data_IF_902997869593
#
_entry.id   IF_902997869593
#
_cell.length_a   1.000
_cell.length_b   1.000
_cell.length_c   1.000
_cell.angle_alpha   90.00
_cell.angle_beta   90.00
_cell.angle_gamma   90.00
#
_symmetry.space_group_name_H-M   'P 1'
#
loop_
_entity.id
_entity.type
_entity.pdbx_description
1 polymer ?
#
# COMPACT_ATOMS: atom_id res chain seq x y z
N UNK A 1 14.62 7.32 25.96
CA UNK A 1 16.01 6.47 25.98
C UNK A 1 16.63 6.37 24.73
N UNK A 2 17.91 7.29 24.08
CA UNK A 2 18.32 7.15 22.99
C UNK A 2 19.27 5.98 23.24
N UNK A 3 19.01 5.13 21.93
CA UNK A 3 20.24 4.00 21.19
C UNK A 3 20.24 4.07 19.74
N UNK A 4 21.39 4.01 19.09
CA UNK A 4 21.83 4.71 17.62
C UNK A 4 21.24 3.80 16.60
N UNK A 5 20.23 4.19 16.10
CA UNK A 5 19.94 3.19 14.72
C UNK A 5 20.66 2.02 14.10
N UNK A 6 21.92 2.66 13.92
CA UNK A 6 23.18 2.19 12.54
C UNK A 6 23.41 0.58 13.91
N UNK A 7 23.74 0.93 15.36
CA UNK A 7 24.61 0.36 15.59
C UNK A 7 24.00 -0.18 16.94
N UNK A 8 23.19 -0.01 17.61
CA UNK A 8 22.33 -0.39 18.72
C UNK A 8 22.92 -0.12 19.96
N UNK A 9 24.05 1.09 20.03
CA UNK A 9 24.57 1.81 20.88
C UNK A 9 24.14 2.28 21.89
N UNK A 10 24.35 2.60 23.28
CA UNK A 10 23.15 3.65 24.06
C UNK A 10 23.96 5.23 23.37
N UNK A 11 23.28 6.33 23.48
CA UNK A 11 23.62 7.90 22.96
C UNK A 11 23.38 8.09 24.55
N UNK A 12 24.61 8.93 25.10
CA UNK A 12 24.05 10.11 26.14
C UNK A 12 23.15 10.94 25.32
N UNK A 13 22.18 11.46 26.36
CA UNK A 13 21.29 12.73 26.51
C UNK A 13 22.00 13.94 26.15
N UNK A 14 21.77 14.93 24.84
CA UNK A 14 22.74 15.61 24.38
C UNK A 14 23.45 15.70 23.59
N UNK A 15 23.88 14.33 23.04
CA UNK A 15 25.02 14.17 22.53
C UNK A 15 24.33 14.30 20.74
N UNK A 16 25.57 14.66 20.06
CA UNK A 16 24.98 15.12 18.60
C UNK A 16 25.38 14.24 17.36
N UNK A 17 26.43 12.72 17.99
CA UNK A 17 26.59 11.63 17.25
C UNK A 17 26.77 10.87 18.45
N UNK A 18 26.46 9.48 17.95
CA UNK A 18 26.99 8.41 18.62
C UNK A 18 28.32 7.75 18.71
N UNK A 19 28.60 7.82 20.24
CA UNK A 19 30.09 7.89 20.56
C UNK A 19 30.73 6.48 19.89
N UNK A 20 29.62 5.68 19.69
CA UNK A 20 30.37 4.15 18.75
C UNK A 20 30.44 3.85 17.60
N UNK A 21 29.63 4.35 16.38
CA UNK A 21 29.87 4.27 15.04
C UNK A 21 29.87 5.45 14.53
N UNK A 22 30.04 6.84 15.13
CA UNK A 22 29.70 8.38 14.32
C UNK A 22 28.36 9.08 13.91
N UNK A 23 27.68 8.27 13.74
CA UNK A 23 26.49 8.26 12.94
C UNK A 23 25.42 9.54 13.93
N UNK A 24 25.32 10.16 13.08
CA UNK A 24 24.17 11.59 13.63
C UNK A 24 23.45 11.34 14.22
N UNK A 25 23.11 12.18 15.43
CA UNK A 25 21.83 11.33 16.50
C UNK A 25 20.58 12.31 15.88
N UNK A 26 19.53 11.23 15.29
CA UNK A 26 18.37 11.34 14.87
C UNK A 26 17.03 11.22 15.77
N UNK A 27 16.34 11.45 15.68
CA UNK A 27 14.72 11.47 16.31
C UNK A 27 14.58 9.93 16.09
N UNK A 28 14.96 9.33 15.12
CA UNK A 28 15.06 7.60 15.18
C UNK A 28 16.12 6.87 15.99
N UNK A 29 16.49 7.58 17.08
CA UNK A 29 17.20 6.98 18.18
C UNK A 29 16.20 7.19 19.51
N UNK A 30 15.50 7.60 19.25
CA UNK A 30 14.32 7.68 20.49
C UNK A 30 13.37 6.35 20.45
N UNK A 31 13.86 5.44 21.55
CA UNK A 31 12.92 4.16 21.73
C UNK A 31 11.98 5.13 22.97
N UNK A 32 10.82 5.16 21.72
CA UNK A 32 9.82 4.56 22.40
C UNK A 32 9.29 3.45 22.91
N UNK A 33 8.26 3.84 24.41
CA UNK A 33 7.57 2.50 25.36
C UNK A 33 6.35 2.74 24.03
N UNK A 34 6.42 1.09 23.93
CA UNK A 34 4.85 0.61 23.62
C UNK A 34 3.57 0.65 23.93
N UNK A 35 3.70 1.60 25.15
CA UNK A 35 2.42 1.96 25.92
C UNK A 35 1.86 3.56 25.39
N UNK A 36 1.97 3.96 24.20
CA UNK A 36 0.56 5.03 23.55
C UNK A 36 0.15 3.87 21.99
N UNK A 37 -0.03 3.37 21.45
CA UNK A 37 -0.58 2.78 21.06
C UNK A 37 -0.80 1.37 21.03
N UNK A 38 -2.51 0.86 20.90
CA UNK A 38 -2.98 -0.43 21.93
C UNK A 38 -3.32 -0.89 20.56
N UNK A 39 -2.31 -1.02 19.14
CA UNK A 39 -2.65 -2.09 17.93
C UNK A 39 -1.00 -1.92 17.26
N UNK A 40 -0.09 -1.79 17.76
CA UNK A 40 1.01 -2.05 16.74
C UNK A 40 1.36 -3.19 16.79
N UNK A 41 2.00 -3.50 15.05
CA UNK A 41 2.62 -5.06 14.59
C UNK A 41 4.06 -4.63 15.50
N UNK A 42 3.98 -6.24 16.32
CA UNK A 42 5.52 -6.13 17.02
C UNK A 42 6.66 -7.72 16.66
N UNK A 43 7.68 -7.17 16.94
CA UNK A 43 9.01 -8.22 16.92
C UNK A 43 8.98 -8.83 18.04
N UNK A 44 8.80 -9.96 18.27
CA UNK A 44 10.36 -10.69 19.39
C UNK A 44 11.04 -11.42 18.68
N UNK A 45 12.06 -11.12 19.74
CA UNK A 45 13.56 -11.98 19.41
C UNK A 45 13.77 -12.55 20.41
N UNK A 46 14.27 -14.26 20.20
CA UNK A 46 14.82 -14.68 21.27
C UNK A 46 15.59 -15.73 20.87
N UNK A 47 17.04 -15.70 21.83
CA UNK A 47 18.04 -16.42 21.45
C UNK A 47 18.52 -17.08 22.84
N UNK A 48 19.05 -18.14 23.01
CA UNK A 48 19.85 -19.05 24.25
C UNK A 48 21.64 -18.15 23.88
N UNK A 49 22.57 -19.07 24.92
CA UNK A 49 23.76 -19.17 24.96
C UNK A 49 24.11 -19.53 23.54
N UNK A 50 25.15 -18.71 23.00
CA UNK A 50 25.85 -18.91 22.32
C UNK A 50 27.63 -18.84 21.95
N UNK A 51 28.35 -19.70 21.59
CA UNK A 51 29.86 -19.52 21.48
C UNK A 51 30.12 -18.19 20.03
N UNK A 52 29.58 -17.80 19.48
CA UNK A 52 29.88 -16.89 19.12
C UNK A 52 30.57 -15.32 19.31
N UNK A 53 31.32 -14.71 18.54
CA UNK A 53 32.15 -13.88 19.11
C UNK A 53 30.67 -12.28 19.40
N UNK A 54 29.69 -12.71 18.83
CA UNK A 54 29.13 -11.76 18.50
C UNK A 54 27.71 -12.01 20.16
N UNK A 55 28.15 -12.47 20.80
CA UNK A 55 27.31 -13.32 22.08
C UNK A 55 27.07 -11.93 23.10
N UNK A 56 28.13 -11.44 23.58
CA UNK A 56 28.03 -10.58 24.66
C UNK A 56 27.84 -9.22 23.98
N UNK A 57 28.04 -9.21 22.73
CA UNK A 57 27.23 -7.87 21.86
C UNK A 57 25.50 -7.80 21.90
N UNK A 58 25.69 -8.78 21.87
CA UNK A 58 24.28 -8.96 21.71
C UNK A 58 23.26 -8.84 22.90
N UNK A 59 23.67 -9.69 23.91
CA UNK A 59 23.19 -9.39 25.33
C UNK A 59 23.32 -8.05 25.68
N UNK A 60 24.67 -7.34 25.78
CA UNK A 60 24.74 -6.03 25.89
C UNK A 60 23.50 -4.76 25.49
N UNK A 61 23.46 -5.22 24.00
CA UNK A 61 22.30 -4.72 23.55
C UNK A 61 21.28 -4.44 24.07
N UNK A 62 20.73 -6.15 24.26
CA UNK A 62 19.27 -6.71 24.86
C UNK A 62 18.84 -6.17 26.33
N UNK A 63 19.54 -5.71 26.84
CA UNK A 63 19.64 -5.96 28.29
C UNK A 63 19.42 -4.40 28.71
N UNK A 64 19.85 -3.28 27.28
CA UNK A 64 19.22 -2.17 27.29
C UNK A 64 17.80 -1.52 27.04
N UNK A 65 17.09 -2.60 26.70
CA UNK A 65 15.80 -2.58 25.96
C UNK A 65 14.65 -2.62 27.46
N UNK A 66 13.53 -1.94 27.86
CA UNK A 66 12.61 -2.18 28.30
C UNK A 66 12.30 -3.72 28.67
N UNK A 67 11.68 -4.03 27.32
CA UNK A 67 11.12 -5.18 27.05
C UNK A 67 12.24 -6.87 27.20
N UNK A 68 13.03 -6.12 27.96
CA UNK A 68 14.39 -7.31 27.69
C UNK A 68 13.81 -8.37 29.22
N UNK A 69 13.57 -9.97 28.81
CA UNK A 69 13.31 -10.86 29.88
C UNK A 69 14.57 -11.62 29.18
N UNK A 70 15.17 -12.49 30.59
CA UNK A 70 15.84 -13.91 30.64
C UNK A 70 15.82 -14.35 31.72
N UNK A 71 15.76 -16.16 31.12
CA UNK A 71 15.27 -17.21 31.87
C UNK A 71 16.26 -18.11 32.19
N UNK A 72 16.41 -19.15 33.00
CA UNK A 72 17.17 -20.17 32.82
C UNK A 72 18.61 -19.70 33.22
N UNK A 73 19.55 -20.71 33.30
CA UNK A 73 21.38 -20.33 33.73
C UNK A 73 22.19 -21.32 32.88
N UNK A 74 23.86 -20.68 32.88
CA UNK A 74 24.21 -21.27 31.69
C UNK A 74 24.17 -21.39 30.48
N UNK A 75 24.05 -23.02 29.79
CA UNK A 75 23.65 -23.36 28.57
C UNK A 75 22.38 -23.17 28.88
N UNK A 76 21.48 -22.87 29.26
CA UNK A 76 20.23 -22.87 29.21
C UNK A 76 19.35 -22.06 29.58
N UNK A 77 20.33 -20.59 29.50
CA UNK A 77 20.13 -19.29 29.35
C UNK A 77 18.89 -18.97 28.12
N UNK A 78 18.05 -18.29 28.41
CA UNK A 78 17.28 -17.76 27.10
C UNK A 78 17.15 -16.30 27.22
N UNK A 79 17.48 -15.85 25.87
CA UNK A 79 17.06 -14.01 26.45
C UNK A 79 15.87 -13.79 25.15
N UNK A 80 14.84 -12.85 25.77
CA UNK A 80 13.81 -12.41 24.94
C UNK A 80 13.80 -10.76 25.24
N UNK A 81 13.24 -10.19 23.96
CA UNK A 81 13.24 -9.18 23.66
C UNK A 81 11.57 -8.77 22.71
N UNK A 82 10.74 -7.84 22.92
CA UNK A 82 10.20 -7.59 22.12
C UNK A 82 9.33 -6.08 21.65
N UNK A 83 10.26 -5.56 20.63
CA UNK A 83 10.08 -4.55 19.98
C UNK A 83 9.07 -4.17 19.19
N UNK A 84 8.44 -3.21 18.65
CA UNK A 84 7.35 -2.62 17.43
C UNK A 84 7.94 -2.35 16.57
N UNK A 85 7.75 -3.45 15.80
CA UNK A 85 8.07 -2.42 14.11
C UNK A 85 8.43 -1.56 13.41
N UNK A 86 7.77 -0.19 14.33
CA UNK A 86 8.17 0.87 13.68
C UNK A 86 9.73 1.44 14.08
N UNK A 87 10.12 -0.02 14.94
CA UNK A 87 12.18 -0.20 15.19
C UNK A 87 12.35 -1.14 14.67
N UNK A 88 12.62 -1.13 13.25
CA UNK A 88 12.16 -2.25 12.16
C UNK A 88 13.81 -2.02 12.32
N UNK A 89 14.61 -0.92 11.73
CA UNK A 89 16.30 -0.69 12.21
C UNK A 89 16.99 -1.50 13.37
N UNK A 90 15.98 -1.65 14.13
CA UNK A 90 16.64 -1.78 15.57
C UNK A 90 16.25 -3.69 15.57
N UNK A 91 15.61 -4.13 15.02
CA UNK A 91 15.30 -5.29 15.07
C UNK A 91 16.03 -6.32 14.09
N UNK A 92 16.28 -5.56 12.88
CA UNK A 92 17.25 -5.68 11.69
C UNK A 92 18.40 -6.12 12.16
N UNK A 93 19.20 -5.18 13.10
CA UNK A 93 20.21 -5.13 13.26
C UNK A 93 20.43 -6.16 14.51
N UNK A 94 19.62 -6.18 15.58
CA UNK A 94 19.62 -7.71 16.58
C UNK A 94 19.24 -8.61 15.54
N UNK A 95 18.85 -8.92 14.77
CA UNK A 95 18.28 -10.01 14.45
C UNK A 95 19.78 -10.94 13.37
N UNK A 96 20.16 -9.69 13.16
CA UNK A 96 21.69 -9.68 12.08
C UNK A 96 22.89 -10.48 13.10
N UNK A 97 22.75 -10.35 14.27
CA UNK A 97 23.90 -10.40 15.83
C UNK A 97 23.47 -12.34 15.41
N UNK A 98 22.04 -12.62 15.55
CA UNK A 98 21.84 -13.66 16.70
C UNK A 98 21.17 -14.49 15.57
N UNK A 99 20.89 -14.25 14.47
CA UNK A 99 19.83 -14.85 13.26
C UNK A 99 20.20 -16.33 13.02
N UNK A 100 21.49 -16.17 13.25
CA UNK A 100 22.24 -17.32 12.22
C UNK A 100 22.87 -18.87 13.50
N UNK A 101 22.24 -18.36 15.29
CA UNK A 101 22.54 -18.90 16.06
C UNK A 101 21.18 -20.32 16.23
N UNK A 102 21.28 -21.58 16.42
CA UNK A 102 20.52 -22.42 16.74
C UNK A 102 19.02 -22.23 17.48
N UNK A 103 19.67 -21.67 18.47
CA UNK A 103 18.41 -21.20 19.71
C UNK A 103 17.69 -19.83 19.47
N UNK A 104 17.76 -19.10 18.39
CA UNK A 104 17.60 -17.69 17.95
C UNK A 104 16.16 -18.39 17.13
N UNK A 105 15.28 -17.56 17.51
CA UNK A 105 14.03 -17.29 16.86
C UNK A 105 13.33 -15.97 16.79
N UNK A 106 13.01 -15.49 15.69
CA UNK A 106 12.44 -14.06 15.23
C UNK A 106 10.56 -14.39 14.98
N UNK A 107 9.59 -13.90 16.00
CA UNK A 107 7.91 -14.00 16.01
C UNK A 107 7.86 -12.51 15.46
N UNK A 108 6.97 -12.25 14.29
CA UNK A 108 6.28 -11.04 14.13
C UNK A 108 4.81 -11.53 14.11
N UNK A 109 3.87 -10.96 15.06
CA UNK A 109 2.65 -10.85 15.79
C UNK A 109 2.25 -12.74 16.15
N UNK A 110 3.09 -13.24 17.20
CA UNK A 110 3.00 -14.56 17.02
C UNK A 110 3.89 -15.73 16.14
N UNK A 111 3.77 -14.83 14.83
CA UNK A 111 3.99 -15.75 13.54
C UNK A 111 5.99 -15.96 13.41
N UNK A 112 6.29 -16.84 13.14
CA UNK A 112 7.67 -17.12 13.17
C UNK A 112 7.85 -16.24 11.71
N UNK A 113 8.92 -15.53 11.90
CA UNK A 113 9.27 -14.48 11.36
C UNK A 113 10.92 -14.96 10.57
N UNK A 114 11.75 -14.26 9.44
CA UNK A 114 12.81 -14.09 9.21
C UNK A 114 13.11 -13.06 8.97
N UNK A 115 14.42 -12.63 8.08
CA UNK A 115 14.45 -11.19 8.23
C UNK A 115 14.49 -11.11 6.87
N UNK A 116 13.61 -11.45 5.95
CA UNK A 116 13.13 -11.08 4.36
C UNK A 116 11.81 -11.03 5.14
N UNK A 117 10.98 -11.04 6.20
CA UNK A 117 9.64 -10.35 6.63
C UNK A 117 10.12 -8.98 7.08
N UNK A 118 11.13 -8.92 7.05
CA UNK A 118 11.43 -7.25 7.29
C UNK A 118 11.71 -6.47 6.01
N UNK A 119 11.30 -7.11 5.10
CA UNK A 119 11.28 -6.24 3.79
C UNK A 119 10.37 -6.46 3.18
N UNK A 120 9.74 -7.46 3.19
CA UNK A 120 7.99 -7.92 2.43
C UNK A 120 7.32 -7.01 3.31
N UNK A 121 6.05 -7.18 3.36
CA UNK A 121 4.49 -6.89 3.62
C UNK A 121 4.85 -5.05 3.94
N UNK A 122 4.75 -4.67 3.37
CA UNK A 122 4.69 -3.07 3.62
C UNK A 122 5.93 -2.55 4.91
N UNK A 123 6.99 -3.76 5.37
CA UNK A 123 8.34 -3.01 6.38
C UNK A 123 9.26 -2.62 5.56
N UNK A 124 9.40 -2.91 4.56
CA UNK A 124 10.85 -2.47 3.27
C UNK A 124 10.37 -0.87 3.18
N UNK A 125 9.23 -0.38 2.44
CA UNK A 125 8.41 0.32 2.28
C UNK A 125 8.60 1.36 3.56
N UNK A 126 7.99 0.91 4.81
CA UNK A 126 7.98 1.53 5.87
C UNK A 126 9.51 2.52 6.06
N UNK A 127 10.75 1.23 5.89
CA UNK A 127 12.28 1.58 6.00
C UNK A 127 12.66 2.83 5.02
N UNK A 128 12.06 2.86 4.09
CA UNK A 128 12.24 4.33 2.82
C UNK A 128 11.40 5.24 3.43
N UNK A 129 10.69 5.17 3.61
CA UNK A 129 9.60 6.15 4.29
C UNK A 129 10.25 7.09 5.52
N UNK A 130 10.73 6.15 6.50
CA UNK A 130 11.56 6.83 7.33
C UNK A 130 13.09 7.54 6.71
N UNK A 131 13.47 7.50 5.97
CA UNK A 131 14.55 7.57 5.12
C UNK A 131 13.91 9.13 3.96
N UNK A 132 12.58 9.62 3.99
CA UNK A 132 12.06 10.61 3.16
C UNK A 132 12.02 11.72 3.75
N UNK A 133 11.87 12.80 2.54
CA UNK A 133 12.16 14.26 3.58
C UNK A 133 10.80 14.70 4.02
N UNK A 134 10.11 13.98 3.72
CA UNK A 134 8.53 14.32 4.17
C UNK A 134 7.44 12.98 4.46
N UNK A 135 7.95 12.08 5.47
CA UNK A 135 7.55 11.07 6.04
C UNK A 135 6.07 10.93 5.64
N UNK A 136 5.38 11.72 6.19
CA UNK A 136 3.78 11.89 6.05
C UNK A 136 3.46 11.87 4.45
N UNK A 137 3.80 13.17 3.62
CA UNK A 137 3.92 12.79 2.41
C UNK A 137 3.99 11.98 1.40
N UNK A 138 5.08 10.97 1.70
CA UNK A 138 5.61 9.66 1.02
C UNK A 138 4.45 8.91 0.88
N UNK A 139 4.08 8.75 1.75
CA UNK A 139 2.68 7.78 1.91
C UNK A 139 1.60 7.86 0.90
N UNK A 140 1.36 9.30 0.61
CA UNK A 140 0.30 9.61 -0.48
C UNK A 140 0.87 10.24 -1.61
N UNK A 141 1.70 9.79 -1.93
CA UNK A 141 2.64 10.05 -3.50
C UNK A 141 3.14 11.20 -3.44
N UNK A 142 4.00 11.55 -3.86
CA UNK A 142 4.54 12.85 -4.19
C UNK A 142 4.90 13.58 -5.42
N UNK A 143 4.48 12.54 -6.32
CA UNK A 143 4.20 12.81 -7.57
C UNK A 143 3.06 12.00 -8.26
N UNK A 144 2.25 12.86 -9.11
CA UNK A 144 1.22 13.14 -9.84
C UNK A 144 0.73 11.53 -9.66
N UNK A 145 1.52 10.61 -10.42
CA UNK A 145 1.21 9.39 -11.24
C UNK A 145 1.23 8.29 -9.58
N UNK A 146 1.24 8.83 -8.31
CA UNK A 146 1.42 7.84 -7.16
C UNK A 146 0.37 8.85 -6.50
N UNK A 147 -0.09 10.01 -6.51
CA UNK A 147 -1.20 10.53 -5.63
C UNK A 147 -2.69 9.63 -5.52
N UNK A 148 -2.39 9.30 -4.08
CA UNK A 148 -3.83 8.83 -3.70
C UNK A 148 -4.43 9.55 -2.28
N UNK A 149 -5.86 9.03 -1.82
CA UNK A 149 -6.26 9.54 -0.96
C UNK A 149 -6.42 8.62 0.16
N UNK A 150 -5.59 7.56 0.02
CA UNK A 150 -6.17 6.25 0.93
C UNK A 150 -5.18 6.13 1.88
N UNK A 151 -4.02 7.37 2.11
CA UNK A 151 -2.63 7.03 3.00
C UNK A 151 -1.82 6.31 2.68
N UNK A 152 -1.84 5.40 1.62
CA UNK A 152 -0.89 4.45 1.51
C UNK A 152 -0.46 4.55 -0.13
N UNK A 153 0.15 4.54 -0.45
CA UNK A 153 0.89 4.32 -2.73
C UNK A 153 1.19 2.72 -2.32
N UNK A 154 1.47 1.88 -1.58
CA UNK A 154 1.15 0.46 -1.47
C UNK A 154 -0.03 -0.22 -1.75
N UNK A 155 -1.07 0.54 -1.67
CA UNK A 155 -2.75 0.23 -2.16
C UNK A 155 -2.56 -0.30 -3.21
N UNK A 156 -1.51 0.79 -4.11
CA UNK A 156 -1.86 -0.14 -5.56
C UNK A 156 -3.82 1.04 -6.40
N UNK A 157 -3.55 2.05 -5.47
CA UNK A 157 -5.23 2.76 -6.17
C UNK A 157 -4.88 4.34 -6.12
N UNK A 158 -3.97 4.66 -6.91
CA UNK A 158 -3.72 6.18 -6.92
C UNK A 158 -4.99 6.87 -8.17
N UNK A 159 -4.91 7.54 -7.75
CA UNK A 159 -5.87 9.18 -8.40
C UNK A 159 -5.25 9.68 -9.67
N UNK A 160 -5.24 9.46 -10.59
CA UNK A 160 -4.94 9.67 -11.94
C UNK A 160 -6.16 10.91 -12.47
N UNK A 161 -5.44 12.11 -13.26
CA UNK A 161 -6.24 13.33 -13.37
C UNK A 161 -7.24 12.98 -14.88
N UNK A 162 -6.56 11.78 -15.33
CA UNK A 162 -7.48 11.12 -16.68
C UNK A 162 -8.38 10.42 -16.02
N UNK A 163 -8.46 10.27 -15.43
CA UNK A 163 -9.68 9.30 -14.71
C UNK A 163 -8.62 7.92 -14.60
N UNK A 164 -9.63 6.67 -14.58
CA UNK A 164 -9.25 5.21 -14.99
C UNK A 164 -8.51 4.69 -13.90
N UNK A 165 -8.43 3.59 -13.57
CA UNK A 165 -8.38 2.90 -12.23
C UNK A 165 -9.23 2.18 -11.02
N UNK A 166 -8.96 2.71 -10.10
CA UNK A 166 -10.27 2.32 -9.43
C UNK A 166 -11.63 3.19 -9.82
N UNK A 167 -11.12 4.64 -10.31
CA UNK A 167 -12.06 5.82 -10.89
C UNK A 167 -12.95 4.52 -12.01
N UNK A 168 -12.66 3.99 -12.59
CA UNK A 168 -13.99 2.90 -13.25
C UNK A 168 -14.70 2.08 -12.67
N UNK A 169 -14.68 2.02 -11.00
CA UNK A 169 -15.42 1.24 -10.93
C UNK A 169 -16.65 1.79 -10.63
N UNK A 170 -17.49 1.77 -11.83
CA UNK A 170 -18.83 2.03 -11.20
C UNK A 170 -19.40 2.09 -12.58
N UNK A 171 -20.63 3.22 -12.51
CA UNK A 171 -21.93 2.55 -13.82
C UNK A 171 -22.08 4.54 -13.83
N UNK A 172 -22.76 4.95 -15.02
CA UNK A 172 -23.59 5.84 -15.37
C UNK A 172 -25.43 5.35 -15.30
N UNK A 173 -26.13 6.25 -14.31
CA UNK A 173 -27.56 6.27 -14.65
C UNK A 173 -28.00 7.30 -15.84
N UNK A 174 -28.87 6.93 -16.06
CA UNK A 174 -29.98 7.38 -16.96
C UNK A 174 -30.17 9.13 -16.95
N UNK A 175 -29.28 9.36 -15.92
CA UNK A 175 -29.47 11.37 -16.01
C UNK A 175 -27.61 11.52 -15.87
N UNK A 176 -26.98 11.01 -16.27
CA UNK A 176 -25.38 11.17 -16.56
C UNK A 176 -24.75 11.05 -14.75
N UNK A 177 -25.45 10.79 -13.74
CA UNK A 177 -24.97 10.94 -12.49
C UNK A 177 -23.78 9.47 -12.80
N UNK A 178 -22.58 9.76 -12.03
CA UNK A 178 -21.62 8.26 -11.75
C UNK A 178 -22.11 7.51 -10.68
N UNK A 179 -22.15 6.35 -10.58
CA UNK A 179 -22.26 5.81 -9.17
C UNK A 179 -21.56 4.47 -8.99
N UNK A 180 -20.82 4.61 -8.00
CA UNK A 180 -19.45 4.35 -7.29
C UNK A 180 -19.97 2.79 -7.41
N UNK A 181 -18.92 1.91 -7.50
CA UNK A 181 -19.21 0.51 -7.22
C UNK A 181 -17.93 0.42 -5.69
N UNK A 182 -18.94 0.84 -4.78
CA UNK A 182 -17.78 0.63 -2.86
C UNK A 182 -17.34 -0.73 -2.63
N UNK A 183 -18.45 -1.43 -3.43
CA UNK A 183 -18.46 -3.06 -2.84
C UNK A 183 -16.96 -3.27 -3.31
N UNK A 184 -16.65 -3.11 -4.46
CA UNK A 184 -15.65 -4.08 -5.49
C UNK A 184 -14.33 -2.59 -4.98
N UNK A 185 -14.43 -1.21 -4.85
CA UNK A 185 -13.20 -0.56 -4.55
C UNK A 185 -13.00 -1.14 -2.92
N UNK A 186 -13.39 -1.27 -2.00
CA UNK A 186 -13.54 -1.85 -0.81
C UNK A 186 -12.73 -3.84 -1.42
N UNK A 187 -13.06 -4.37 -1.22
CA UNK A 187 -12.29 -5.60 -1.78
C UNK A 187 -11.26 -5.83 -2.48
N UNK A 188 -10.65 -4.56 -3.59
CA UNK A 188 -9.39 -4.63 -3.97
C UNK A 188 -8.58 -3.67 -2.72
N UNK A 189 -8.95 -2.86 -1.96
CA UNK A 189 -8.39 -1.77 -0.89
C UNK A 189 -7.94 -3.13 -0.17
N UNK A 190 -8.85 -4.18 0.78
CA UNK A 190 -8.79 -5.16 2.08
C UNK A 190 -7.75 -6.14 1.18
N UNK A 191 -7.62 -6.62 0.31
CA UNK A 191 -6.35 -7.27 -0.58
C UNK A 191 -5.50 -6.53 -0.65
N UNK A 192 -4.85 -5.72 -0.88
CA UNK A 192 -3.86 -4.59 -1.10
C UNK A 192 -3.28 -4.27 0.18
N UNK A 193 -3.86 -4.05 1.21
CA UNK A 193 -3.97 -3.96 3.17
C UNK A 193 -3.13 -4.95 3.60
N UNK A 194 -4.31 -6.58 3.02
CA UNK A 194 -3.49 -7.82 3.86
C UNK A 194 -2.10 -7.95 3.09
N UNK A 195 -1.64 -7.45 2.12
CA UNK A 195 -0.23 -7.70 1.52
C UNK A 195 0.57 -6.57 2.14
N UNK A 196 0.12 -5.53 2.87
CA UNK A 196 1.10 -4.88 3.63
C UNK A 196 0.90 -4.67 5.21
N UNK A 197 0.38 -5.77 5.67
CA UNK A 197 -0.30 -5.63 6.59
C UNK A 197 0.51 -5.51 8.06
N UNK A 198 2.39 -5.21 7.59
CA UNK A 198 3.74 -5.39 8.46
C UNK A 198 3.74 -3.92 8.71
N UNK A 199 3.39 -3.03 7.73
CA UNK A 199 3.65 -1.57 7.82
C UNK A 199 3.46 -1.06 8.91
N UNK A 200 3.69 -0.35 9.66
CA UNK A 200 3.81 0.26 11.21
C UNK A 200 3.36 2.15 10.42
N UNK A 201 3.04 2.10 9.46
CA UNK A 201 2.53 3.53 9.21
C UNK A 201 0.82 3.73 8.49
N UNK A 202 0.71 1.97 8.25
CA UNK A 202 -0.69 1.45 7.55
C UNK A 202 -1.91 1.36 8.87
N UNK A 203 -2.98 2.67 8.63
CA UNK A 203 -4.09 2.46 9.07
C UNK A 203 -5.15 2.03 8.35
N UNK A 204 -5.41 0.63 8.56
CA UNK A 204 -7.03 0.34 8.52
C UNK A 204 -7.76 0.27 7.78
N UNK A 205 -8.39 0.97 9.32
CA UNK A 205 -9.28 1.76 10.19
C UNK A 205 -9.64 3.14 9.02
N UNK A 206 -8.93 4.12 8.84
CA UNK A 206 -9.10 5.10 8.17
C UNK A 206 -9.11 4.76 6.34
N UNK A 207 -8.15 4.23 5.78
CA UNK A 207 -8.08 3.93 4.76
C UNK A 207 -9.85 3.77 4.72
N UNK A 208 -10.43 2.63 5.13
CA UNK A 208 -12.03 2.60 5.14
C UNK A 208 -12.25 3.28 5.18
N UNK A 209 -12.11 4.05 6.26
CA UNK A 209 -13.05 5.37 6.50
C UNK A 209 -12.88 6.28 5.69
N UNK A 210 -11.96 6.56 4.75
CA UNK A 210 -11.83 7.03 3.71
C UNK A 210 -12.93 6.66 2.28
N UNK A 211 -12.83 5.34 2.18
CA UNK A 211 -14.02 4.99 1.48
C UNK A 211 -15.46 5.02 1.56
N UNK A 212 -16.04 5.16 2.79
CA UNK A 212 -16.77 5.84 3.16
C UNK A 212 -17.19 7.01 3.45
N UNK A 213 -16.20 8.12 3.29
CA UNK A 213 -16.34 9.46 3.21
C UNK A 213 -16.05 9.90 1.17
N UNK A 214 -15.94 8.58 0.87
CA UNK A 214 -16.30 8.93 -0.31
C UNK A 214 -18.42 9.10 -0.93
N UNK A 215 -18.35 10.13 -1.63
CA UNK A 215 -19.78 9.68 -2.32
C UNK A 215 -20.33 8.62 -3.25
N UNK A 216 -21.64 8.37 -2.73
CA UNK A 216 -22.02 6.98 -3.19
C UNK A 216 -22.14 7.25 -5.01
N UNK A 217 -22.64 8.66 -5.08
CA UNK A 217 -22.34 8.94 -6.71
C UNK A 217 -22.23 10.42 -6.98
N UNK A 218 -21.74 10.78 -8.28
CA UNK A 218 -21.35 11.94 -8.42
C UNK A 218 -21.85 12.56 -10.02
N UNK A 219 -22.63 13.84 -10.00
CA UNK A 219 -23.22 14.41 -11.01
C UNK A 219 -21.61 15.27 -11.49
N UNK A 220 -21.22 15.46 -12.89
CA UNK A 220 -20.13 16.05 -12.83
C UNK A 220 -20.61 17.43 -13.56
N UNK A 221 -22.12 17.74 -13.70
CA UNK A 221 -22.81 18.59 -14.30
C UNK A 221 -23.08 19.93 -13.03
N UNK A 222 -23.19 19.04 -11.66
CA UNK A 222 -23.32 19.77 -10.51
C UNK A 222 -22.22 20.23 -9.91
N UNK A 223 -21.74 19.12 -9.50
CA UNK A 223 -20.58 18.92 -8.79
C UNK A 223 -19.15 18.87 -9.55
N UNK A 224 -18.42 20.35 -8.95
CA UNK A 224 -16.97 21.16 -9.70
C UNK A 224 -16.22 20.37 -9.51
N UNK A 225 -15.87 19.59 -8.59
CA UNK A 225 -14.85 18.69 -8.38
C UNK A 225 -14.61 17.21 -9.25
N UNK A 226 -15.45 16.98 -9.97
CA UNK A 226 -15.41 16.13 -11.02
C UNK A 226 -16.08 16.46 -12.10
N UNK A 227 -15.20 15.90 -13.40
CA UNK A 227 -15.60 15.98 -15.06
C UNK A 227 -15.39 14.87 -15.19
N UNK A 228 -16.50 14.63 -16.64
CA UNK A 228 -16.76 13.51 -17.36
C UNK A 228 -15.25 13.35 -17.84
N UNK A 229 -15.31 11.77 -18.27
CA UNK A 229 -13.87 11.37 -18.97
C UNK A 229 -14.17 10.72 -20.44
N UNK A 230 -14.17 11.60 -21.35
CA UNK A 230 -15.14 10.98 -22.85
C UNK A 230 -13.97 10.09 -23.78
N UNK A 231 -14.95 10.06 -24.94
CA UNK A 231 -14.26 8.88 -25.72
C UNK A 231 -14.89 9.30 -26.75
N UNK A 232 -14.54 8.98 -28.09
CA UNK A 232 -15.30 9.26 -29.17
C UNK A 232 -15.28 8.03 -29.87
N UNK A 233 -16.63 7.41 -29.93
CA UNK A 233 -16.97 6.37 -29.97
C UNK A 233 -18.68 6.41 -31.44
N UNK A 234 -18.32 5.15 -32.27
CA UNK A 234 -19.56 4.72 -33.06
C UNK A 234 -20.99 4.87 -32.58
N UNK A 235 -21.67 5.44 -32.72
CA UNK A 235 -23.32 5.36 -31.86
C UNK A 235 -24.16 5.94 -33.04
N UNK A 236 -24.89 4.11 -33.90
CA UNK A 236 -25.66 4.27 -35.07
C UNK A 236 -25.02 4.19 -36.24
N UNK A 237 -24.03 4.35 -36.18
CA UNK A 237 -23.28 4.67 -37.96
C UNK A 237 -22.78 6.39 -37.45
N UNK A 238 -22.86 7.06 -36.47
CA UNK A 238 -21.98 8.35 -36.10
C UNK A 238 -21.28 8.47 -35.38
N UNK A 239 -20.18 8.90 -35.48
CA UNK A 239 -18.89 8.75 -34.66
C UNK A 239 -19.60 10.08 -33.21
N UNK A 240 -19.62 9.84 -32.25
CA UNK A 240 -20.02 11.00 -30.92
C UNK A 240 -18.82 10.86 -29.96
N UNK A 241 -18.86 11.64 -28.88
CA UNK A 241 -18.45 11.88 -27.85
C UNK A 241 -19.49 11.45 -26.83
N UNK A 242 -18.80 10.54 -26.25
CA UNK A 242 -19.79 9.52 -25.14
C UNK A 242 -18.77 9.55 -23.86
N UNK A 243 -19.81 10.18 -23.29
CA UNK A 243 -19.18 9.66 -21.30
C UNK A 243 -18.57 8.06 -21.26
N UNK A 244 -17.38 8.09 -21.00
CA UNK A 244 -16.82 6.63 -20.58
C UNK A 244 -16.50 6.10 -19.30
N UNK A 245 -16.32 7.64 -18.34
CA UNK A 245 -16.10 7.40 -16.90
C UNK A 245 -15.83 8.90 -16.57
N UNK A 246 -15.33 8.76 -15.36
CA UNK A 246 -14.81 10.37 -14.24
C UNK A 246 -14.00 10.25 -14.36
N UNK A 247 -13.27 11.76 -13.81
CA UNK A 247 -11.97 12.36 -13.54
C UNK A 247 -11.62 13.33 -12.68
N UNK A 248 -11.47 13.36 -11.27
CA UNK A 248 -11.28 14.06 -10.36
C UNK A 248 -10.96 15.15 -10.79
N UNK A 249 -10.99 16.52 -10.13
CA UNK A 249 -10.09 17.65 -9.87
C UNK A 249 -8.85 17.51 -9.39
N UNK A 250 -7.88 16.93 -8.92
CA UNK A 250 -7.06 16.36 -8.16
C UNK A 250 -6.84 17.26 -7.05
N UNK A 251 -6.61 18.46 -7.39
CA UNK A 251 -6.49 19.55 -6.57
C UNK A 251 -7.57 19.10 -4.93
N UNK A 252 -8.73 18.91 -5.25
CA UNK A 252 -9.73 19.08 -4.89
C UNK A 252 -10.02 17.53 -3.94
N UNK A 253 -9.31 16.66 -4.76
CA UNK A 253 -9.79 15.25 -4.45
C UNK A 253 -9.14 15.09 -3.05
N UNK A 254 -8.21 15.86 -2.34
CA UNK A 254 -7.83 15.59 -0.79
C UNK A 254 -8.59 16.01 0.05
N UNK A 255 -9.56 16.13 -0.11
CA UNK A 255 -11.07 16.41 0.84
C UNK A 255 -11.44 15.08 1.81
N UNK A 256 -11.49 13.99 0.73
CA UNK A 256 -12.01 12.69 1.48
C UNK A 256 -11.36 12.25 1.88
N UNK A 257 -9.51 12.56 2.29
CA UNK A 257 -8.63 11.67 3.22
C UNK A 257 -9.00 12.30 4.89
N UNK A 258 -9.48 11.17 5.65
CA UNK A 258 -9.12 10.91 6.93
C UNK A 258 -8.20 11.26 7.96
N UNK A 259 -8.34 12.59 8.79
CA UNK A 259 -6.74 13.10 9.64
C UNK A 259 -6.46 14.40 9.33
N UNK A 260 -5.38 14.69 9.64
CA UNK A 260 -4.69 16.42 9.82
C UNK A 260 -4.09 16.24 8.95
N UNK A 261 -3.22 15.77 7.99
CA UNK A 261 -2.10 15.96 6.89
C UNK A 261 -3.18 15.68 5.65
N UNK A 262 -2.96 17.19 4.71
CA UNK A 262 -3.50 17.07 3.67
C UNK A 262 -2.55 17.10 2.47
N UNK A 263 -2.37 16.16 1.72
CA UNK A 263 -1.17 16.16 0.69
C UNK A 263 -2.12 17.46 -0.28
N UNK A 264 -1.14 18.15 -1.19
CA UNK A 264 -0.84 18.69 -2.08
C UNK A 264 -0.32 18.56 -3.30
N UNK A 265 -1.27 18.40 -4.40
CA UNK A 265 -0.46 17.69 -5.75
C UNK A 265 -0.32 19.13 -6.72
N UNK A 266 0.34 19.17 -7.40
CA UNK A 266 0.43 20.35 -8.52
C UNK A 266 0.07 19.40 -10.00
N UNK A 267 -0.86 20.31 -10.44
CA UNK A 267 -1.72 19.80 -11.82
C UNK A 267 -0.75 19.77 -13.04
N UNK A 268 -0.61 19.01 -14.27
CA UNK A 268 0.20 19.36 -15.15
C UNK A 268 -0.40 20.70 -16.09
N UNK A 269 0.70 21.60 -15.93
CA UNK A 269 -0.39 22.48 -17.32
C UNK A 269 -0.89 21.93 -18.30
N UNK A 270 -1.73 22.36 -19.20
CA UNK A 270 -2.05 21.60 -20.31
C UNK A 270 -1.53 22.56 -21.14
N UNK A 271 -0.81 21.88 -22.14
CA UNK A 271 -0.48 22.18 -23.61
C UNK A 271 -1.80 23.12 -24.34
N UNK A 272 -0.88 24.71 -24.40
CA UNK A 272 -1.70 25.68 -24.59
C UNK A 272 -2.83 25.92 -25.22
N UNK A 273 -3.58 24.92 -25.60
CA UNK A 273 -4.51 24.86 -26.73
C UNK A 273 -6.17 24.14 -26.47
N UNK A 274 -6.10 23.87 -25.09
CA UNK A 274 -7.35 23.22 -24.99
C UNK A 274 -8.57 24.29 -24.33
N UNK A 275 -9.51 24.81 -25.77
CA UNK A 275 -10.41 25.38 -25.67
C UNK A 275 -11.64 24.72 -25.07
N UNK A 276 -12.11 24.95 -24.03
CA UNK A 276 -13.57 24.46 -23.15
C UNK A 276 -14.62 24.72 -23.87
N UNK A 277 -15.12 23.97 -24.36
CA UNK A 277 -16.44 24.11 -25.41
C UNK A 277 -17.30 23.64 -24.28
N UNK A 278 -18.95 23.98 -23.81
CA UNK A 278 -19.86 23.42 -23.23
C UNK A 278 -20.30 22.77 -23.76
N UNK A 279 -20.43 21.30 -23.05
CA UNK A 279 -21.43 19.88 -23.93
C UNK A 279 -22.95 19.59 -23.20
N UNK A 280 -23.53 19.95 -24.05
CA UNK A 280 -24.96 19.16 -23.15
C UNK A 280 -24.74 17.50 -23.49
N UNK A 281 -24.93 16.68 -22.28
CA UNK A 281 -24.48 15.67 -22.18
C UNK A 281 -26.44 14.93 -21.56
N UNK A 282 -26.81 14.41 -23.23
CA UNK A 282 -28.07 13.77 -23.12
C UNK A 282 -27.64 12.12 -22.43
N UNK A 283 -28.59 11.69 -21.31
CA UNK A 283 -29.17 10.42 -20.92
C UNK A 283 -28.75 9.45 -22.04
N UNK A 284 -28.16 8.31 -21.64
CA UNK A 284 -28.92 6.98 -22.61
C UNK A 284 -29.91 6.47 -22.07
N UNK A 285 -30.55 6.25 -23.05
CA UNK A 285 -32.33 5.70 -23.56
C UNK A 285 -32.36 3.85 -23.07
N UNK A 286 -33.05 4.39 -22.31
CA UNK A 286 -33.60 2.60 -21.82
C UNK A 286 -34.16 1.44 -23.18
N UNK A 287 -33.25 0.59 -23.78
CA UNK A 287 -33.91 -0.19 -24.31
C UNK A 287 -34.77 -1.30 -24.02
N UNK A 288 -36.72 -0.81 -24.45
CA UNK A 288 -37.75 -1.57 -23.69
C UNK A 288 -37.14 -2.81 -25.16
N UNK A 289 -37.82 -4.13 -24.93
CA UNK A 289 -37.56 -5.31 -25.93
C UNK A 289 -38.41 -4.93 -27.52
N UNK A 290 -38.34 -4.88 -28.36
CA UNK A 290 -38.54 -5.32 -29.49
C UNK A 290 -37.80 -6.76 -30.43
N UNK A 291 -38.71 -7.37 -30.21
CA UNK A 291 -39.25 -8.87 -31.44
C UNK A 291 -39.06 -8.46 -32.87
N UNK A 292 -37.49 -8.97 -33.45
CA UNK A 292 -38.02 -9.31 -34.47
C UNK A 292 -36.63 -10.16 -34.75
N UNK A 293 -36.69 -11.02 -35.88
CA UNK A 293 -35.52 -12.01 -37.10
C UNK A 293 -34.92 -12.57 -36.22
N UNK A 294 -35.10 -13.66 -36.57
CA UNK A 294 -33.92 -15.18 -35.99
C UNK A 294 -33.47 -15.17 -37.82
N UNK A 295 -31.94 -14.32 -37.85
CA UNK A 295 -30.98 -14.97 -38.34
C UNK A 295 -29.89 -16.20 -37.90
N UNK A 296 -29.81 -17.10 -38.02
CA UNK A 296 -29.36 -17.92 -37.84
C UNK A 296 -27.71 -18.13 -38.23
N UNK A 297 -26.92 -17.62 -37.19
CA UNK A 297 -25.14 -17.71 -37.85
C UNK A 297 -24.94 -19.20 -37.12
N UNK A 298 -24.62 -19.47 -37.65
CA UNK A 298 -23.55 -20.74 -37.40
C UNK A 298 -22.25 -20.53 -36.77
N UNK A 299 -22.36 -20.44 -35.68
CA UNK A 299 -20.79 -20.77 -35.25
C UNK A 299 -19.58 -21.98 -35.52
N UNK A 300 -18.69 -21.26 -36.26
CA UNK A 300 -18.07 -22.88 -36.44
C UNK A 300 -17.25 -22.97 -35.12
N UNK A 301 -17.20 -24.01 -34.34
CA UNK A 301 -16.60 -24.12 -33.51
C UNK A 301 -14.85 -24.38 -33.55
N UNK A 302 -14.28 -23.58 -33.10
CA UNK A 302 -12.58 -23.90 -33.29
C UNK A 302 -12.03 -25.08 -32.02
N UNK A 303 -13.05 -26.08 -32.29
CA UNK A 303 -12.82 -27.15 -31.27
C UNK A 303 -11.37 -28.28 -31.99
N UNK A 304 -11.56 -27.81 -33.45
CA UNK A 304 -10.67 -29.45 -33.68
C UNK A 304 -8.90 -28.29 -33.37
N UNK A 305 -8.90 -26.86 -33.86
CA UNK A 305 -7.49 -26.22 -33.94
C UNK A 305 -6.51 -26.83 -32.10
N UNK A 306 -7.29 -26.93 -31.32
CA UNK A 306 -7.42 -27.18 -29.99
C UNK A 306 -6.43 -28.58 -29.76
N UNK A 307 -7.24 -29.73 -30.65
CA UNK A 307 -6.89 -30.97 -30.34
C UNK A 307 -5.84 -31.57 -31.44
N UNK A 308 -5.37 -30.73 -32.79
CA UNK A 308 -4.43 -30.99 -33.38
C UNK A 308 -3.15 -30.45 -32.55
N UNK A 309 -3.52 -29.10 -31.97
CA UNK A 309 -2.04 -28.70 -31.14
C UNK A 309 -1.78 -29.69 -30.33
N UNK A 310 -2.96 -30.28 -29.34
CA UNK A 310 -2.79 -30.86 -28.39
C UNK A 310 -1.47 -32.53 -28.74
N UNK A 311 -2.03 -33.16 -29.87
CA UNK A 311 -1.52 -34.00 -30.79
C UNK A 311 0.11 -33.96 -30.88
N UNK A 312 0.49 -32.46 -31.01
CA UNK A 312 1.52 -32.08 -32.10
C UNK A 312 2.78 -31.77 -30.93
N UNK A 313 2.09 -31.54 -29.25
CA UNK A 313 2.88 -31.38 -28.07
C UNK A 313 2.89 -32.91 -27.93
N UNK A 314 1.88 -33.85 -27.95
CA UNK A 314 2.31 -35.09 -27.38
C UNK A 314 3.19 -36.03 -28.34
N UNK A 315 3.64 -35.50 -29.97
CA UNK A 315 4.47 -36.21 -30.08
C UNK A 315 5.59 -35.87 -30.11
N UNK A 316 5.60 -34.48 -29.42
CA UNK A 316 7.21 -33.79 -29.45
C UNK A 316 7.87 -34.45 -28.16
N UNK A 317 6.53 -34.68 -27.06
CA UNK A 317 7.32 -35.57 -25.53
C UNK A 317 7.58 -36.76 -25.72
N UNK A 318 7.48 -37.73 -26.73
CA UNK A 318 7.65 -38.93 -26.76
C UNK A 318 8.77 -39.18 -28.08
N UNK A 319 9.64 -38.37 -28.28
CA UNK A 319 10.79 -38.41 -29.45
C UNK A 319 12.18 -38.00 -28.92
#
# INVERSE_FOLDING_TARGET
>A
MLVCDKCGATINAGSRFCAQCGDPVTEADVVTTAASSPEGVTAQISFGYSTSPAYSKAVAICERLPSYEVAGEGKQIQHKIVLPLSEVELVANIFDLVGSWKSSQMLINGQSATKKDLSYYGVGCYRTRQKAYKPDAYCYGERQHDANIWGCKKLGMPVFEWGGGWLDYGQFDAKGAWHFDKARIKHELEVALKENELCPALDRARVLETLENLPASVDPKTDKNWQYQTSYEEVKGDYKEVAVGIRPVLKKVNRYIIGGFKPEWEEESPPATATTIQVKVEPPQSLSPSSSGAARREKKSYTWLWIILGILVLISLFR
#
